data_IF_204437208480
#
_entry.id   IF_204437208480
#
_cell.length_a   1.000
_cell.length_b   1.000
_cell.length_c   1.000
_cell.angle_alpha   90.00
_cell.angle_beta   90.00
_cell.angle_gamma   90.00
#
_symmetry.space_group_name_H-M   'P 1'
#
loop_
_entity.id
_entity.type
_entity.pdbx_description
1 polymer ?
#
# COMPACT_ATOMS: atom_id res chain seq x y z
N UNK A 1 47.64 -7.00 -7.83
CA UNK A 1 46.02 -6.73 -8.50
C UNK A 1 45.14 -7.68 -8.94
N UNK A 2 45.47 -8.99 -9.17
CA UNK A 2 44.72 -9.69 -9.98
C UNK A 2 43.76 -10.58 -9.24
N UNK A 3 44.28 -10.76 -7.92
CA UNK A 3 43.74 -11.52 -6.85
C UNK A 3 42.30 -10.90 -6.41
N UNK A 4 42.54 -9.23 -6.13
CA UNK A 4 41.13 -8.45 -5.79
C UNK A 4 40.10 -8.75 -6.94
N UNK A 5 40.97 -8.28 -8.38
CA UNK A 5 39.95 -8.47 -9.44
C UNK A 5 38.76 -9.85 -9.69
N UNK A 6 40.01 -10.81 -9.05
CA UNK A 6 39.55 -12.23 -9.08
C UNK A 6 37.87 -12.06 -8.11
N UNK A 7 38.35 -11.59 -7.01
CA UNK A 7 37.40 -11.60 -5.13
C UNK A 7 36.46 -10.90 -6.15
N UNK A 8 36.41 -9.37 -6.50
CA UNK A 8 35.44 -8.58 -7.24
C UNK A 8 34.49 -9.89 -8.09
N UNK A 9 35.45 -10.84 -9.23
CA UNK A 9 34.58 -11.39 -10.31
C UNK A 9 33.49 -12.06 -9.94
N UNK A 10 34.56 -13.00 -8.52
CA UNK A 10 33.23 -13.60 -8.21
C UNK A 10 32.23 -13.56 -7.19
N UNK A 11 32.42 -12.16 -6.87
CA UNK A 11 31.09 -11.19 -5.61
C UNK A 11 30.23 -11.21 -6.91
N UNK A 12 30.62 -10.41 -7.88
CA UNK A 12 29.76 -10.00 -9.17
C UNK A 12 28.41 -11.65 -9.18
N UNK A 13 29.28 -12.50 -9.53
CA UNK A 13 28.84 -13.65 -10.43
C UNK A 13 27.67 -14.21 -8.92
N UNK A 14 28.37 -14.21 -8.09
CA UNK A 14 27.46 -14.38 -6.96
C UNK A 14 25.74 -13.86 -6.73
N UNK A 15 25.90 -12.05 -6.95
CA UNK A 15 25.54 -11.39 -6.85
C UNK A 15 23.86 -11.34 -7.61
N UNK A 16 24.59 -11.82 -9.15
CA UNK A 16 23.85 -12.46 -10.09
C UNK A 16 23.15 -13.22 -10.15
N UNK A 17 23.43 -14.78 -9.17
CA UNK A 17 22.88 -15.64 -9.38
C UNK A 17 21.99 -15.45 -8.70
N UNK A 18 21.94 -14.80 -7.26
CA UNK A 18 21.02 -14.67 -5.97
C UNK A 18 20.02 -13.25 -7.12
N UNK A 19 20.28 -13.11 -7.51
CA UNK A 19 18.75 -12.07 -8.16
C UNK A 19 18.39 -12.70 -9.12
N UNK A 20 19.18 -13.78 -9.92
CA UNK A 20 18.19 -14.64 -10.94
C UNK A 20 16.69 -15.27 -10.07
N UNK A 21 17.21 -15.96 -9.12
CA UNK A 21 16.72 -17.03 -8.13
C UNK A 21 15.57 -15.83 -7.22
N UNK A 22 15.74 -15.05 -6.91
CA UNK A 22 14.58 -13.47 -6.56
C UNK A 22 14.21 -13.29 -7.64
N UNK A 23 14.43 -13.21 -8.75
CA UNK A 23 13.34 -13.13 -10.09
C UNK A 23 12.06 -14.11 -10.36
N UNK A 24 13.26 -15.36 -9.97
CA UNK A 24 12.50 -16.45 -10.79
C UNK A 24 10.97 -16.56 -9.66
N UNK A 25 11.54 -16.35 -8.21
CA UNK A 25 10.74 -16.55 -6.95
C UNK A 25 9.55 -15.52 -6.96
N UNK A 26 10.04 -14.46 -7.22
CA UNK A 26 8.80 -13.09 -7.89
C UNK A 26 7.67 -13.62 -8.97
N UNK A 27 8.32 -13.88 -10.13
CA UNK A 27 7.24 -15.14 -11.07
C UNK A 27 6.58 -15.68 -10.13
N UNK A 28 7.25 -16.74 -8.83
CA UNK A 28 5.66 -17.72 -8.89
C UNK A 28 5.13 -17.45 -7.50
N UNK A 29 5.33 -16.06 -7.40
CA UNK A 29 4.19 -15.03 -6.38
C UNK A 29 3.51 -13.96 -7.39
N UNK A 30 3.71 -13.92 -8.40
CA UNK A 30 3.15 -13.24 -9.49
C UNK A 30 2.05 -14.33 -10.16
N UNK A 31 2.30 -15.84 -10.37
CA UNK A 31 1.32 -16.89 -10.41
C UNK A 31 0.70 -17.42 -9.33
N UNK A 32 0.75 -17.36 -8.54
CA UNK A 32 0.04 -17.65 -7.09
C UNK A 32 -0.29 -17.00 -6.78
N UNK A 33 -0.62 -15.68 -6.78
CA UNK A 33 -1.58 -14.46 -6.74
C UNK A 33 -2.76 -14.21 -7.71
N UNK A 34 -2.24 -14.94 -8.94
CA UNK A 34 -3.38 -15.09 -10.16
C UNK A 34 -3.88 -16.22 -9.86
N UNK A 35 -3.90 -17.27 -9.37
CA UNK A 35 -4.19 -18.61 -9.62
C UNK A 35 -5.58 -18.64 -7.75
N UNK A 36 -4.75 -17.57 -6.62
CA UNK A 36 -5.82 -17.19 -5.87
C UNK A 36 -6.80 -16.12 -5.91
N UNK A 37 -6.95 -15.20 -6.86
CA UNK A 37 -7.54 -13.88 -7.48
C UNK A 37 -8.96 -15.07 -8.27
N UNK A 38 -8.06 -16.31 -8.77
CA UNK A 38 -9.22 -17.07 -9.95
C UNK A 38 -10.21 -18.23 -8.73
N UNK A 39 -9.69 -18.60 -8.09
CA UNK A 39 -10.27 -19.01 -6.95
C UNK A 39 -10.82 -18.36 -6.08
N UNK A 40 -11.04 -16.83 -5.73
CA UNK A 40 -11.87 -15.70 -5.18
C UNK A 40 -13.01 -15.85 -5.53
N UNK A 41 -12.72 -15.68 -7.56
CA UNK A 41 -13.71 -15.58 -8.27
C UNK A 41 -14.43 -16.47 -8.42
N UNK A 42 -14.29 -18.10 -8.34
CA UNK A 42 -14.76 -18.82 -8.27
C UNK A 42 -15.75 -19.08 -7.25
N UNK A 43 -15.37 -18.56 -5.99
CA UNK A 43 -16.09 -18.57 -4.49
C UNK A 43 -17.17 -17.50 -4.63
N UNK A 44 -16.99 -16.43 -5.60
CA UNK A 44 -18.21 -15.54 -5.82
C UNK A 44 -19.13 -15.77 -6.43
N UNK A 45 -18.75 -16.70 -7.54
CA UNK A 45 -19.52 -17.34 -8.57
C UNK A 45 -20.50 -18.75 -7.94
N UNK A 46 -20.05 -19.41 -7.05
CA UNK A 46 -20.71 -20.25 -6.23
C UNK A 46 -20.79 -19.96 -5.70
N UNK A 47 -21.16 -19.17 -4.87
CA UNK A 47 -21.71 -18.27 -3.62
C UNK A 47 -23.66 -17.64 -4.00
N UNK A 48 -24.35 -18.84 -4.02
CA UNK A 48 -25.68 -18.32 -3.94
C UNK A 48 -26.09 -17.32 -3.05
N UNK A 49 -26.57 -15.86 -3.76
CA UNK A 49 -27.42 -15.48 -2.61
C UNK A 49 -28.34 -15.58 -2.34
N UNK A 50 -28.04 -16.12 -0.91
CA UNK A 50 -29.45 -16.11 0.10
C UNK A 50 -30.79 -15.06 -0.24
N UNK A 51 -31.48 -15.56 -0.20
CA UNK A 51 -33.03 -15.24 -0.81
C UNK A 51 -33.06 -13.72 0.36
N UNK A 52 -33.05 -13.12 -0.72
CA UNK A 52 -33.68 -11.38 -0.10
C UNK A 52 -34.84 -11.28 -0.92
N UNK A 53 -36.23 -11.44 -0.23
CA UNK A 53 -37.32 -11.21 -0.77
C UNK A 53 -37.33 -9.81 -0.77
N UNK A 54 -37.53 -9.39 -2.27
CA UNK A 54 -38.34 -8.31 -3.11
C UNK A 54 -38.79 -6.68 -2.31
N UNK A 55 -38.43 -5.83 -2.65
CA UNK A 55 -38.63 -5.18 -4.31
C UNK A 55 -37.69 -4.23 -4.28
N UNK A 56 -37.54 -3.17 -5.17
CA UNK A 56 -37.28 -3.07 -6.39
C UNK A 56 -35.85 -2.78 -7.28
N UNK A 57 -36.04 -3.45 -7.87
CA UNK A 57 -34.52 -3.27 -8.80
C UNK A 57 -34.85 -3.31 -10.28
N UNK A 58 -34.79 -2.60 -10.66
CA UNK A 58 -34.96 -2.22 -12.32
C UNK A 58 -33.92 -1.91 -12.59
N UNK A 59 -33.44 -2.85 -14.16
CA UNK A 59 -32.00 -2.85 -14.61
C UNK A 59 -32.38 -1.92 -15.67
N UNK A 60 -30.66 -1.09 -15.72
CA UNK A 60 -30.40 -1.09 -17.01
C UNK A 60 -29.26 -1.09 -17.05
N UNK A 61 -28.46 -2.45 -16.96
CA UNK A 61 -27.00 -2.84 -17.89
C UNK A 61 -26.80 -1.85 -19.27
N UNK A 62 -25.62 -1.08 -19.67
CA UNK A 62 -24.46 -1.62 -20.34
C UNK A 62 -23.57 -1.03 -20.93
N UNK A 63 -22.29 -1.50 -20.73
CA UNK A 63 -20.84 -0.88 -21.86
C UNK A 63 -19.99 -0.43 -22.00
N UNK A 64 -18.73 -0.85 -21.59
CA UNK A 64 -17.61 -0.68 -21.96
C UNK A 64 -17.38 -0.10 -23.19
N UNK A 65 -16.85 1.35 -23.41
CA UNK A 65 -15.93 2.39 -24.34
C UNK A 65 -14.79 2.96 -23.77
N UNK A 66 -14.22 3.10 -24.42
CA UNK A 66 -12.72 3.67 -24.11
C UNK A 66 -13.18 5.21 -25.09
N UNK A 67 -11.89 5.90 -25.38
CA UNK A 67 -11.91 6.55 -26.40
C UNK A 67 -10.11 7.06 -26.17
N UNK A 68 -9.54 7.21 -26.97
CA UNK A 68 -8.42 7.33 -27.65
C UNK A 68 -8.26 8.76 -28.04
N UNK A 69 -7.18 9.61 -27.86
CA UNK A 69 -6.19 10.94 -28.77
C UNK A 69 -7.27 11.55 -29.65
N UNK A 70 -7.26 12.50 -29.09
CA UNK A 70 -7.66 14.10 -30.49
C UNK A 70 -6.92 15.47 -29.75
N UNK A 71 -5.80 15.49 -30.31
CA UNK A 71 -5.54 17.33 -30.00
C UNK A 71 -6.18 18.38 -30.67
N UNK A 72 -6.16 19.39 -30.45
CA UNK A 72 -6.26 20.50 -31.16
C UNK A 72 -5.27 21.78 -30.46
N UNK A 73 -4.84 22.42 -30.67
CA UNK A 73 -3.78 23.53 -31.30
C UNK A 73 -4.12 24.88 -30.26
N UNK A 74 -3.90 25.49 -29.26
CA UNK A 74 -2.45 26.18 -29.75
C UNK A 74 -3.07 28.01 -30.01
N UNK A 75 -2.77 28.43 -29.07
CA UNK A 75 -1.93 30.16 -29.47
C UNK A 75 -2.10 30.85 -27.59
N UNK A 76 -0.60 30.88 -26.84
CA UNK A 76 0.14 32.11 -27.20
C UNK A 76 -0.14 32.82 -26.23
N UNK A 77 1.26 33.56 -25.02
CA UNK A 77 1.74 34.16 -25.06
C UNK A 77 2.54 34.09 -23.62
N UNK A 78 3.37 33.59 -22.94
CA UNK A 78 5.11 34.18 -23.14
C UNK A 78 5.85 33.53 -22.22
N UNK A 79 6.80 32.77 -22.34
CA UNK A 79 8.40 32.62 -21.92
C UNK A 79 8.21 32.97 -20.32
N UNK A 80 8.67 32.38 -19.33
CA UNK A 80 10.66 32.76 -18.75
C UNK A 80 10.84 31.57 -18.07
N UNK A 81 11.68 30.88 -18.80
CA UNK A 81 12.89 29.87 -17.51
C UNK A 81 12.70 30.54 -16.61
N UNK A 82 12.78 29.08 -15.49
CA UNK A 82 13.63 29.40 -14.74
C UNK A 82 13.60 28.16 -13.53
N UNK A 83 14.48 26.99 -13.14
CA UNK A 83 15.09 26.14 -12.38
C UNK A 83 13.98 24.91 -12.39
N UNK A 84 14.02 23.62 -12.80
CA UNK A 84 14.80 22.67 -11.64
C UNK A 84 14.74 22.53 -10.41
N UNK A 85 13.53 22.68 -9.54
CA UNK A 85 13.40 22.67 -8.26
C UNK A 85 13.18 20.96 -7.94
N UNK A 86 13.61 20.67 -7.03
CA UNK A 86 13.43 19.26 -6.09
C UNK A 86 12.33 19.34 -5.44
N UNK A 87 11.10 19.75 -4.90
CA UNK A 87 10.29 19.25 -4.03
C UNK A 87 9.55 18.06 -4.06
N UNK A 88 10.03 17.39 -3.82
CA UNK A 88 8.76 15.63 -3.27
C UNK A 88 8.11 16.48 -1.91
N UNK A 89 7.09 17.39 -2.11
CA UNK A 89 6.10 17.15 -0.58
C UNK A 89 5.61 16.06 -0.30
N UNK A 90 6.42 16.06 1.00
CA UNK A 90 5.83 14.87 1.91
C UNK A 90 4.29 14.69 2.31
N UNK A 91 3.81 14.33 2.36
CA UNK A 91 2.53 14.07 2.82
C UNK A 91 2.01 14.54 4.50
N UNK A 92 1.55 15.97 3.85
CA UNK A 92 1.02 16.46 5.78
C UNK A 92 0.23 15.11 6.31
N UNK A 93 0.43 15.40 7.56
CA UNK A 93 -0.10 14.41 8.41
C UNK A 93 -2.04 14.72 8.63
N UNK A 94 -2.27 15.90 8.06
CA UNK A 94 -3.97 15.82 7.66
C UNK A 94 -4.37 15.12 5.88
N UNK A 95 -3.32 15.19 5.41
CA UNK A 95 -3.57 14.49 3.88
C UNK A 95 -3.59 12.97 4.17
N UNK A 96 -2.69 12.44 5.56
CA UNK A 96 -2.40 11.12 6.24
C UNK A 96 -3.49 11.07 6.39
N UNK A 97 -4.31 11.33 7.44
CA UNK A 97 -5.23 11.19 8.61
C UNK A 97 -6.53 10.98 7.45
N UNK A 98 -6.82 11.98 6.04
CA UNK A 98 -8.08 12.08 5.63
C UNK A 98 -7.76 10.71 3.97
N UNK A 99 -6.70 10.54 4.05
CA UNK A 99 -6.53 8.94 3.17
C UNK A 99 -6.96 8.01 4.03
N UNK A 100 -6.44 7.99 5.30
CA UNK A 100 -6.68 6.80 6.52
C UNK A 100 -8.20 6.46 6.51
N UNK A 101 -8.93 7.91 6.46
CA UNK A 101 -9.73 8.08 6.30
C UNK A 101 -11.12 7.80 5.41
N UNK A 102 -10.57 7.41 4.48
CA UNK A 102 -11.15 7.18 2.79
C UNK A 102 -11.08 5.48 2.41
N UNK A 103 -10.04 5.27 3.01
CA UNK A 103 -9.17 3.48 2.99
C UNK A 103 -9.97 2.61 3.87
N UNK A 104 -10.10 3.43 5.41
CA UNK A 104 -10.62 2.57 6.57
C UNK A 104 -12.38 2.67 6.51
N UNK A 105 -12.66 1.44 6.34
CA UNK A 105 -14.26 0.93 7.03
C UNK A 105 -14.43 0.78 8.15
N UNK A 106 -13.97 1.26 9.10
CA UNK A 106 -14.06 1.32 10.39
C UNK A 106 -15.81 2.44 11.03
N UNK A 107 -15.99 1.58 12.45
CA UNK A 107 -16.79 2.75 13.31
C UNK A 107 -16.22 3.83 13.52
N UNK A 108 -16.63 4.63 14.35
CA UNK A 108 -16.39 5.85 14.71
C UNK A 108 -14.99 6.05 15.99
N UNK A 109 -15.11 4.88 17.03
CA UNK A 109 -14.35 4.70 17.68
C UNK A 109 -13.05 3.76 17.17
N UNK A 110 -12.96 3.16 15.78
CA UNK A 110 -11.87 2.68 15.24
C UNK A 110 -11.22 3.92 14.67
N UNK A 111 -12.01 4.61 13.73
CA UNK A 111 -11.32 6.16 12.96
C UNK A 111 -10.84 6.50 13.99
N UNK A 112 -10.71 7.08 15.22
CA UNK A 112 -10.64 7.61 16.35
C UNK A 112 -9.50 6.73 16.87
N UNK A 113 -9.18 5.84 17.11
CA UNK A 113 -7.99 4.64 17.69
C UNK A 113 -7.19 4.79 16.62
N UNK A 114 -7.38 4.80 15.20
CA UNK A 114 -6.75 4.34 14.07
C UNK A 114 -6.17 5.99 13.96
N UNK A 115 -6.64 6.98 14.14
CA UNK A 115 -6.01 8.45 14.03
C UNK A 115 -4.85 8.39 15.10
N UNK A 116 -5.42 7.85 16.69
CA UNK A 116 -4.20 8.01 17.81
C UNK A 116 -3.21 7.35 16.81
N UNK A 117 -3.07 6.30 16.87
CA UNK A 117 -1.80 5.51 16.33
C UNK A 117 -1.15 5.92 14.79
N UNK A 118 -1.91 6.93 13.89
CA UNK A 118 -1.36 7.30 13.16
C UNK A 118 -0.52 9.01 13.39
N UNK A 119 -1.05 9.88 14.16
CA UNK A 119 0.12 10.80 14.79
C UNK A 119 1.30 9.81 15.73
N UNK A 120 0.63 9.09 16.43
CA UNK A 120 2.08 8.80 17.08
C UNK A 120 3.07 8.09 15.91
N UNK A 121 2.66 7.31 15.11
CA UNK A 121 3.48 6.55 14.08
C UNK A 121 4.86 8.04 13.42
N UNK A 122 3.44 9.53 12.66
CA UNK A 122 3.91 9.90 12.02
C UNK A 122 5.04 11.10 12.82
N UNK A 123 5.04 11.01 14.13
CA UNK A 123 6.06 11.99 15.04
C UNK A 123 7.13 10.95 15.22
N UNK A 124 6.96 9.61 14.89
CA UNK A 124 8.15 8.30 14.99
C UNK A 124 8.46 7.62 13.63
N UNK A 125 8.52 8.49 12.55
CA UNK A 125 9.12 8.20 11.73
C UNK A 125 9.81 6.75 11.32
N UNK A 126 10.94 6.63 12.11
CA UNK A 126 11.69 5.84 11.88
C UNK A 126 11.22 3.80 12.61
N UNK A 127 10.00 4.23 13.02
CA UNK A 127 8.81 3.11 13.32
C UNK A 127 8.90 3.00 14.79
N UNK A 128 8.03 2.27 15.25
CA UNK A 128 7.76 2.23 17.20
C UNK A 128 7.33 0.74 17.21
N UNK A 129 7.89 -0.01 18.22
CA UNK A 129 7.01 -1.57 18.61
C UNK A 129 6.03 -1.29 19.19
N UNK A 130 5.31 -2.34 18.99
CA UNK A 130 3.81 -2.38 19.28
C UNK A 130 3.86 -1.85 20.81
N UNK A 131 3.98 -2.51 21.80
CA UNK A 131 4.32 -2.28 23.18
C UNK A 131 4.40 -0.62 23.40
N UNK A 132 5.20 0.31 22.92
CA UNK A 132 5.63 1.90 22.65
C UNK A 132 4.37 1.85 21.94
N UNK A 133 3.50 1.72 20.97
CA UNK A 133 2.46 2.31 20.46
C UNK A 133 1.82 2.19 21.31
N UNK A 134 1.21 0.93 21.71
CA UNK A 134 0.23 0.34 22.93
C UNK A 134 0.09 1.36 24.10
N UNK A 135 1.19 1.92 24.33
CA UNK A 135 1.79 2.37 25.97
C UNK A 135 1.34 4.13 25.75
N UNK A 136 1.30 4.39 24.25
CA UNK A 136 1.59 5.83 24.03
C UNK A 136 0.26 6.03 23.37
N UNK A 137 -0.57 5.31 23.30
CA UNK A 137 -1.90 5.52 22.09
C UNK A 137 -3.23 5.13 23.52
N UNK A 138 -2.66 4.08 24.35
CA UNK A 138 -3.56 3.62 25.42
C UNK A 138 -4.69 2.93 25.08
N UNK A 139 -4.56 2.43 23.77
CA UNK A 139 -5.40 1.12 23.05
C UNK A 139 -4.96 -0.21 23.40
N UNK A 140 -6.06 -0.85 23.90
CA UNK A 140 -5.88 -2.44 24.09
C UNK A 140 -4.79 -2.85 23.03
N UNK A 141 -4.09 -3.89 23.42
CA UNK A 141 -3.15 -4.99 22.36
C UNK A 141 -3.81 -5.40 21.43
N UNK A 142 -5.04 -6.21 21.50
CA UNK A 142 -6.00 -6.72 20.62
C UNK A 142 -6.52 -5.84 19.80
N UNK A 143 -6.78 -4.11 20.13
CA UNK A 143 -7.24 -3.49 19.06
C UNK A 143 -6.35 -2.88 18.40
N UNK A 144 -5.36 -2.60 19.25
CA UNK A 144 -3.85 -1.85 18.33
C UNK A 144 -3.38 -2.90 17.18
N UNK A 145 -3.43 -3.76 17.48
CA UNK A 145 -3.13 -5.49 16.45
C UNK A 145 -4.03 -5.09 15.18
N UNK A 146 -5.65 -5.04 15.72
CA UNK A 146 -6.58 -5.00 14.68
C UNK A 146 -6.64 -4.20 13.66
N UNK A 147 -6.21 -2.73 14.28
CA UNK A 147 -5.76 -1.60 13.60
C UNK A 147 -4.97 -1.41 12.75
N UNK A 148 -3.51 -1.90 13.48
CA UNK A 148 -2.20 -2.04 12.52
C UNK A 148 -2.33 -3.20 11.33
N UNK A 149 -3.04 -4.20 11.31
CA UNK A 149 -3.74 -4.72 10.62
C UNK A 149 -4.23 -4.52 9.44
N UNK A 150 -5.09 -3.66 9.89
CA UNK A 150 -5.84 -2.91 8.35
C UNK A 150 -5.11 -2.04 8.08
N UNK A 151 -4.45 -1.37 8.68
CA UNK A 151 -3.50 -0.40 7.78
C UNK A 151 -2.82 -0.88 6.89
N UNK A 152 -2.16 -2.22 7.15
CA UNK A 152 -1.24 -2.72 6.55
C UNK A 152 -1.80 -3.34 5.16
N UNK A 153 -3.35 -3.87 5.23
CA UNK A 153 -3.80 -4.33 4.24
C UNK A 153 -4.62 -2.98 3.20
N UNK A 154 -4.64 -2.18 4.03
CA UNK A 154 -5.01 -0.51 2.73
C UNK A 154 -4.04 -0.82 1.31
N UNK A 155 -5.08 -0.34 0.35
CA UNK A 155 -4.35 0.12 -0.81
C UNK A 155 -4.77 1.50 -1.10
N UNK A 156 -3.49 2.74 -1.05
CA UNK A 156 -1.65 2.06 -0.68
C UNK A 156 -1.99 1.69 0.78
N UNK A 157 -0.50 1.08 1.07
CA UNK A 157 -0.66 0.93 2.88
C UNK A 157 -0.65 1.87 3.27
N UNK A 158 -0.79 1.67 4.86
CA UNK A 158 -0.68 2.62 5.73
C UNK A 158 0.61 3.08 6.25
N UNK A 159 0.59 2.06 6.85
CA UNK A 159 1.95 1.34 7.71
C UNK A 159 2.64 -0.01 6.93
N UNK A 160 3.91 0.34 7.41
CA UNK A 160 4.71 -0.51 6.69
C UNK A 160 5.36 -1.45 7.89
N UNK A 161 5.69 -2.98 8.35
CA UNK A 161 5.87 -3.48 9.31
C UNK A 161 7.31 -4.47 8.91
N UNK A 162 8.46 -3.98 9.39
CA UNK A 162 9.67 -5.02 9.35
C UNK A 162 9.77 -5.80 10.58
N UNK A 163 10.20 -6.48 10.60
CA UNK A 163 11.31 -7.56 11.90
C UNK A 163 12.57 -7.85 11.95
N UNK A 164 12.71 -6.26 13.31
CA UNK A 164 14.20 -6.08 13.81
C UNK A 164 14.34 -6.69 15.35
N UNK A 165 14.52 -7.64 15.80
CA UNK A 165 13.90 -8.25 17.12
C UNK A 165 13.14 -8.40 17.86
N UNK A 166 12.14 -7.75 16.58
CA UNK A 166 10.82 -7.73 17.52
C UNK A 166 9.92 -6.95 16.04
N UNK A 167 8.37 -6.87 16.42
CA UNK A 167 7.77 -6.26 15.15
C UNK A 167 7.96 -4.39 15.19
N UNK A 168 8.68 -3.85 14.29
CA UNK A 168 8.19 -2.48 14.21
C UNK A 168 7.24 -1.75 12.88
N UNK A 169 6.34 -1.14 13.85
CA UNK A 169 5.76 -0.74 13.20
C UNK A 169 6.13 1.16 11.90
N UNK A 170 6.03 1.09 10.88
CA UNK A 170 6.36 2.58 10.34
C UNK A 170 5.24 2.99 10.05
N UNK A 171 5.13 4.64 9.80
CA UNK A 171 4.11 5.40 8.57
C UNK A 171 4.58 5.28 7.27
N UNK A 172 3.75 4.76 6.51
CA UNK A 172 3.94 5.28 4.78
C UNK A 172 3.46 6.45 4.30
N UNK A 173 4.15 7.17 3.99
CA UNK A 173 3.74 8.53 3.44
C UNK A 173 4.13 8.65 2.06
N UNK A 174 2.86 9.16 0.95
CA UNK A 174 2.88 9.14 -0.56
C UNK A 174 4.04 10.09 -1.30
#
# INVERSE_FOLDING_TARGET
MDEKLKEISRLVSEVKRKLEVIIQSSSHIKEFNYKVEALLAAFDAYTIRGVEHNLDLDKTSQTIVFPKKVIPKEKTKEETTSSFSNIRGEESLQEFIERMGSTTTGNKLFRNNAAKIARFLYDNREGAVLEEIIKNTGISRYRCVDILNTMLRADPPLVSKKFDKGFIYSIVLL
#
